data_IF_408418278871
#
_entry.id   IF_408418278871
#
_cell.length_a   1.000
_cell.length_b   1.000
_cell.length_c   1.000
_cell.angle_alpha   90.00
_cell.angle_beta   90.00
_cell.angle_gamma   90.00
#
_symmetry.space_group_name_H-M   'P 1'
#
loop_
_entity.id
_entity.type
_entity.pdbx_description
1 polymer ?
#
# COMPACT_ATOMS: atom_id res chain seq x y z
N UNK A 1 5.15 -14.76 17.64
CA UNK A 1 4.31 -14.02 16.44
C UNK A 1 3.30 -14.96 16.61
N UNK A 2 2.14 -13.57 16.56
CA UNK A 2 0.65 -14.65 16.39
C UNK A 2 0.28 -14.85 15.44
N UNK A 3 -0.97 -15.85 15.24
CA UNK A 3 -1.70 -15.94 13.89
C UNK A 3 -2.29 -15.26 13.51
N UNK A 4 -2.90 -14.83 12.72
CA UNK A 4 -4.79 -13.90 12.25
C UNK A 4 -5.91 -14.48 13.58
N UNK A 5 -6.02 -13.65 13.78
CA UNK A 5 -7.81 -13.77 14.12
C UNK A 5 -8.77 -13.02 13.05
N UNK A 6 -10.03 -13.57 13.22
CA UNK A 6 -11.17 -12.74 12.52
C UNK A 6 -11.20 -11.08 13.12
N UNK A 7 -11.49 -10.26 12.32
CA UNK A 7 -11.66 -8.56 12.70
C UNK A 7 -9.93 -8.05 12.45
N UNK A 8 -8.79 -8.74 12.34
CA UNK A 8 -7.50 -8.54 11.80
C UNK A 8 -7.33 -7.51 10.89
N UNK A 9 -6.66 -6.79 10.86
CA UNK A 9 -6.59 -5.30 9.56
C UNK A 9 -4.94 -5.93 8.89
N UNK A 10 -5.22 -6.11 7.98
CA UNK A 10 -3.85 -6.80 7.10
C UNK A 10 -3.70 -5.40 5.71
N UNK A 11 -2.57 -5.12 5.23
CA UNK A 11 -2.23 -4.57 4.56
C UNK A 11 -1.15 -5.80 3.42
N UNK A 12 -1.23 -5.31 2.16
CA UNK A 12 0.02 -5.72 1.00
C UNK A 12 0.63 -4.21 0.53
N UNK A 13 1.85 -4.34 0.06
CA UNK A 13 2.18 -3.24 -1.23
C UNK A 13 2.51 -4.05 -1.94
N UNK A 14 2.20 -3.05 -3.45
CA UNK A 14 2.54 -3.60 -4.73
C UNK A 14 3.28 -2.29 -5.27
N UNK A 15 4.84 -2.38 -6.17
CA UNK A 15 5.15 -1.67 -6.79
C UNK A 15 6.03 -2.27 -8.15
N UNK A 16 5.70 -1.75 -9.40
CA UNK A 16 6.01 -1.92 -10.87
C UNK A 16 7.52 -1.53 -10.97
N UNK A 17 8.50 -1.70 -10.14
CA UNK A 17 10.01 -1.19 -10.41
C UNK A 17 10.32 -0.24 -9.38
N UNK A 18 11.30 0.27 -9.60
CA UNK A 18 12.30 1.40 -8.57
C UNK A 18 11.67 2.49 -8.79
N UNK A 19 11.23 3.03 -9.34
CA UNK A 19 10.68 4.29 -10.33
C UNK A 19 8.88 4.38 -10.20
N UNK A 20 8.15 3.16 -9.55
CA UNK A 20 7.02 3.33 -9.59
C UNK A 20 6.49 4.03 -7.89
N UNK A 21 5.35 4.51 -8.15
CA UNK A 21 4.27 4.54 -6.32
C UNK A 21 4.56 3.05 -5.45
N UNK A 22 4.39 3.09 -4.74
CA UNK A 22 4.08 1.96 -4.26
C UNK A 22 2.42 2.05 -3.63
N UNK A 23 2.04 0.62 -4.03
CA UNK A 23 0.36 0.64 -3.79
C UNK A 23 0.28 0.35 -2.85
N UNK A 24 -0.57 0.54 -1.73
CA UNK A 24 -1.10 0.09 -0.69
C UNK A 24 -2.24 -0.53 -0.92
N UNK A 25 -2.49 -2.16 -0.62
CA UNK A 25 -4.00 -2.61 -0.34
C UNK A 25 -4.03 -2.74 1.11
N UNK A 26 -5.40 -2.64 1.32
CA UNK A 26 -6.23 -2.59 2.73
C UNK A 26 -7.41 -4.06 2.72
N UNK A 27 -7.10 -4.54 3.86
CA UNK A 27 -8.18 -5.76 3.88
C UNK A 27 -8.55 -5.88 5.06
N UNK A 28 -9.55 -6.93 5.86
CA UNK A 28 -10.10 -7.41 7.05
C UNK A 28 -10.16 -8.90 7.23
N UNK A 29 -9.64 -9.53 7.90
CA UNK A 29 -9.60 -11.17 8.29
C UNK A 29 -11.47 -11.46 8.77
N UNK A 30 -12.15 -11.86 7.85
CA UNK A 30 -13.65 -12.12 7.95
C UNK A 30 -13.52 -13.51 7.82
N UNK A 31 -12.73 -14.70 7.87
CA UNK A 31 -13.21 -16.27 8.75
C UNK A 31 -11.98 -16.54 8.49
N UNK A 32 -11.84 -17.69 9.26
CA UNK A 32 -10.52 -18.87 9.40
C UNK A 32 -10.98 -20.00 9.33
N UNK A 33 -9.95 -20.82 8.66
CA UNK A 33 -10.15 -22.51 8.56
C UNK A 33 -8.68 -22.68 9.28
N UNK A 34 -8.91 -23.96 9.39
CA UNK A 34 -7.89 -24.64 10.27
C UNK A 34 -6.27 -24.10 10.05
N UNK A 35 -6.28 -23.66 8.53
CA UNK A 35 -4.65 -23.63 8.01
C UNK A 35 -5.17 -22.22 7.32
N UNK A 36 -5.70 -21.43 6.89
CA UNK A 36 -5.78 -20.17 5.97
C UNK A 36 -6.86 -19.12 7.16
N UNK A 37 -6.32 -18.31 6.82
CA UNK A 37 -7.16 -16.40 6.91
C UNK A 37 -7.65 -16.36 5.57
N UNK A 38 -8.92 -16.01 5.63
CA UNK A 38 -9.58 -15.29 4.56
C UNK A 38 -9.97 -13.99 4.86
N UNK A 39 -9.53 -13.13 3.85
CA UNK A 39 -9.91 -11.26 3.80
C UNK A 39 -10.92 -11.70 3.14
N UNK A 40 -11.67 -10.31 3.37
CA UNK A 40 -13.03 -9.28 3.05
C UNK A 40 -13.05 -9.37 1.56
N UNK A 41 -11.40 -9.01 0.58
CA UNK A 41 -11.52 -9.34 -0.65
C UNK A 41 -11.23 -10.57 -1.41
N UNK A 42 -11.67 -10.81 -0.62
CA UNK A 42 -11.61 -12.88 -0.86
C UNK A 42 -9.74 -13.31 -1.11
N UNK A 43 -9.20 -12.78 -0.61
CA UNK A 43 -7.57 -13.31 -0.29
C UNK A 43 -7.62 -14.15 0.54
N UNK A 44 -7.07 -15.44 0.28
CA UNK A 44 -6.78 -16.30 1.26
C UNK A 44 -4.94 -16.82 1.65
N UNK A 45 -5.00 -15.99 2.97
CA UNK A 45 -3.70 -16.18 3.47
C UNK A 45 -3.69 -17.27 4.18
N UNK A 46 -2.30 -18.04 4.13
CA UNK A 46 -1.84 -19.21 5.20
C UNK A 46 -1.55 -18.19 6.29
N UNK A 47 -2.03 -18.95 7.12
CA UNK A 47 -2.52 -18.46 8.43
C UNK A 47 -1.09 -18.90 9.47
N UNK A 48 0.25 -18.73 8.71
CA UNK A 48 1.07 -19.24 9.89
C UNK A 48 2.14 -17.88 9.43
N UNK A 49 2.61 -17.41 10.49
CA UNK A 49 3.36 -16.00 10.51
C UNK A 49 4.70 -16.44 10.18
N UNK A 50 5.31 -15.38 8.85
CA UNK A 50 6.73 -15.44 8.56
C UNK A 50 7.09 -14.20 8.57
N UNK A 51 8.85 -14.58 9.11
CA UNK A 51 9.59 -13.18 9.02
C UNK A 51 9.52 -12.49 7.34
N UNK A 52 9.48 -11.29 7.66
CA UNK A 52 9.81 -11.10 6.39
C UNK A 52 11.50 -10.51 6.46
N UNK A 53 12.03 -11.71 4.96
CA UNK A 53 13.52 -10.68 4.78
C UNK A 53 13.57 -8.96 4.55
N UNK A 54 12.45 -8.65 3.92
CA UNK A 54 12.40 -7.56 3.22
C UNK A 54 11.96 -6.49 3.90
N UNK A 55 11.40 -6.63 4.47
CA UNK A 55 10.50 -5.50 5.31
C UNK A 55 10.31 -5.73 6.87
N UNK A 56 10.98 -6.40 7.50
CA UNK A 56 10.96 -6.89 8.83
C UNK A 56 9.74 -6.63 9.83
N UNK A 57 9.11 -7.03 8.90
CA UNK A 57 7.83 -7.32 9.51
C UNK A 57 6.87 -8.96 9.50
N UNK A 58 6.19 -8.79 10.17
CA UNK A 58 5.23 -10.57 9.84
C UNK A 58 4.92 -10.54 9.14
N UNK A 59 5.07 -11.14 8.61
CA UNK A 59 4.22 -11.65 6.79
C UNK A 59 3.08 -12.63 7.18
N UNK A 60 2.43 -12.89 6.09
CA UNK A 60 1.32 -14.11 6.12
C UNK A 60 1.34 -13.97 4.28
N UNK A 61 1.91 -15.22 3.68
CA UNK A 61 1.68 -15.54 2.40
C UNK A 61 0.72 -15.71 2.11
N UNK A 62 -0.09 -15.31 0.63
CA UNK A 62 -0.83 -15.63 -0.08
C UNK A 62 -0.82 -17.26 -0.13
N UNK A 63 -1.93 -17.88 -0.27
CA UNK A 63 -2.28 -19.72 -0.74
C UNK A 63 -1.39 -19.98 -1.34
N UNK A 64 -1.80 -19.46 -3.40
CA UNK A 64 -1.46 -19.84 -4.26
C UNK A 64 -0.29 -18.74 -4.62
N UNK A 65 -0.25 -18.30 -4.38
CA UNK A 65 1.64 -17.22 -4.75
C UNK A 65 1.99 -16.67 -3.10
N UNK A 66 2.67 -17.68 -2.84
CA UNK A 66 3.89 -17.55 -1.78
C UNK A 66 4.74 -16.71 -1.85
N UNK A 67 5.15 -16.18 -2.55
CA UNK A 67 6.39 -14.65 -2.79
C UNK A 67 5.27 -13.52 -2.35
N UNK A 68 3.71 -13.42 -2.40
CA UNK A 68 3.10 -12.38 -2.23
C UNK A 68 2.66 -12.41 -0.56
N UNK A 69 2.91 -11.62 0.20
CA UNK A 69 2.51 -11.39 1.80
C UNK A 69 1.78 -10.51 1.86
N UNK A 70 1.27 -10.66 2.75
CA UNK A 70 0.14 -9.71 3.56
C UNK A 70 1.21 -9.49 5.13
N UNK A 71 1.05 -8.24 5.94
CA UNK A 71 1.47 -7.56 6.96
C UNK A 71 0.19 -7.36 8.13
N UNK A 72 0.40 -7.21 9.08
CA UNK A 72 -0.65 -6.20 9.93
C UNK A 72 -0.88 -5.06 9.89
N UNK A 73 -1.74 -4.49 9.93
CA UNK A 73 -1.87 -3.04 10.00
C UNK A 73 -1.22 -2.31 11.02
N UNK A 74 -0.20 -1.68 10.92
CA UNK A 74 0.28 -0.44 11.66
C UNK A 74 0.27 0.75 11.53
N UNK A 75 -0.07 1.43 12.47
CA UNK A 75 -0.11 3.12 12.42
C UNK A 75 0.91 3.69 11.09
N UNK A 76 2.20 3.01 11.57
CA UNK A 76 3.32 3.44 10.57
C UNK A 76 2.97 3.19 8.75
N UNK A 77 2.39 1.73 8.40
CA UNK A 77 1.75 1.62 7.51
C UNK A 77 0.51 2.04 6.82
N UNK A 78 -0.37 3.34 7.72
CA UNK A 78 -1.63 3.60 7.59
C UNK A 78 -0.62 5.28 6.96
N UNK A 79 0.26 5.66 7.65
CA UNK A 79 1.25 7.08 7.19
C UNK A 79 1.33 6.76 6.08
N UNK A 80 2.43 5.88 5.97
CA UNK A 80 3.08 5.65 4.44
C UNK A 80 1.68 5.63 3.15
N UNK A 81 0.81 4.78 3.49
CA UNK A 81 -0.28 4.40 2.48
C UNK A 81 -0.79 5.82 2.14
N UNK A 82 -1.12 6.47 2.99
CA UNK A 82 -1.77 8.30 2.96
C UNK A 82 -0.70 8.85 2.24
N UNK A 83 0.63 9.06 2.63
CA UNK A 83 1.77 10.00 2.00
C UNK A 83 1.77 9.18 0.45
N UNK A 84 1.68 7.92 0.02
CA UNK A 84 1.87 7.89 -1.46
C UNK A 84 0.62 7.75 -1.80
N UNK A 85 -0.60 7.86 -1.83
CA UNK A 85 -1.92 8.17 -2.36
C UNK A 85 -1.99 9.69 -2.61
N UNK A 86 -1.16 10.21 -1.86
CA UNK A 86 -1.18 11.42 -1.98
C UNK A 86 -0.25 11.84 -3.36
N UNK A 87 0.83 11.29 -3.20
CA UNK A 87 2.21 11.58 -4.14
C UNK A 87 1.47 10.76 -5.63
N UNK A 88 0.62 9.97 -5.84
CA UNK A 88 -0.45 9.18 -6.84
C UNK A 88 -1.23 10.31 -7.18
N UNK A 89 -2.16 10.82 -6.23
CA UNK A 89 -3.48 11.45 -6.67
C UNK A 89 -2.46 12.60 -7.42
N UNK A 90 -1.76 13.71 -6.91
CA UNK A 90 -1.13 14.54 -7.53
C UNK A 90 -0.61 14.21 -8.89
N UNK A 91 0.13 13.27 -8.65
CA UNK A 91 0.44 12.68 -10.53
C UNK A 91 -0.94 12.67 -11.67
N UNK A 92 -1.15 11.60 -11.02
CA UNK A 92 -2.68 11.94 -12.06
C UNK A 92 -3.48 12.72 -12.02
N UNK A 93 -3.42 13.87 -11.31
CA UNK A 93 -4.38 15.27 -11.71
C UNK A 93 -3.22 15.86 -12.41
N UNK A 94 -2.12 15.91 -12.61
CA UNK A 94 -0.98 16.48 -13.82
C UNK A 94 -1.32 15.87 -15.06
N UNK A 95 -1.26 14.66 -14.91
CA UNK A 95 -1.35 13.53 -15.91
C UNK A 95 -2.63 14.12 -16.77
N UNK A 96 -3.49 13.82 -15.83
CA UNK A 96 -5.19 14.18 -16.65
C UNK A 96 -5.43 15.50 -17.18
N UNK A 97 -5.19 16.60 -16.46
CA UNK A 97 -5.07 17.83 -16.63
C UNK A 97 -4.10 18.65 -17.62
N UNK A 98 -5.28 18.81 -18.70
CA UNK A 98 -4.47 20.20 -20.08
C UNK A 98 -4.33 21.51 -19.29
N UNK A 99 -3.29 22.27 -18.98
CA UNK A 99 -2.77 23.28 -18.21
C UNK A 99 -2.98 24.31 -19.72
N UNK A 100 -3.58 25.45 -19.66
CA UNK A 100 -3.38 26.91 -20.28
C UNK A 100 -2.29 27.34 -20.37
N UNK A 101 -1.81 28.56 -20.64
CA UNK A 101 -0.34 28.70 -19.89
C UNK A 101 -0.10 29.49 -19.17
N UNK A 102 -1.65 30.39 -18.92
CA UNK A 102 -1.27 31.27 -17.08
C UNK A 102 -1.14 30.09 -16.31
N UNK A 103 -1.83 29.23 -16.10
CA UNK A 103 -1.66 28.09 -15.35
C UNK A 103 -0.25 27.96 -15.09
N UNK A 104 0.23 27.49 -16.30
CA UNK A 104 2.08 26.79 -16.37
C UNK A 104 2.53 27.92 -15.94
N UNK A 105 2.23 29.19 -16.39
CA UNK A 105 3.21 30.61 -15.28
C UNK A 105 2.62 30.90 -13.89
N UNK A 106 1.74 30.41 -13.67
CA UNK A 106 1.30 30.28 -11.97
C UNK A 106 2.40 29.39 -11.70
N UNK A 107 2.20 28.00 -11.86
CA UNK A 107 3.07 27.16 -11.24
C UNK A 107 4.13 27.31 -11.16
N UNK A 108 4.80 27.64 -12.05
CA UNK A 108 6.41 27.96 -12.38
C UNK A 108 6.90 29.11 -11.58
N UNK A 109 6.30 30.14 -11.78
CA UNK A 109 6.00 31.59 -10.60
C UNK A 109 6.06 31.09 -8.94
N UNK A 110 4.83 29.89 -8.38
CA UNK A 110 5.37 29.79 -7.35
C UNK A 110 6.48 28.69 -7.04
N UNK A 111 6.84 27.80 -7.66
CA UNK A 111 8.19 27.12 -7.32
C UNK A 111 9.21 27.79 -7.72
N UNK A 112 9.69 28.97 -8.27
CA UNK A 112 10.63 29.59 -8.55
C UNK A 112 10.69 31.08 -6.84
N UNK A 113 9.56 31.32 -6.70
CA UNK A 113 9.60 32.48 -5.65
C UNK A 113 9.92 31.27 -3.99
N UNK A 114 9.55 30.45 -3.92
CA UNK A 114 10.06 29.21 -2.96
C UNK A 114 11.60 28.96 -3.25
N UNK A 115 12.07 29.32 -4.23
CA UNK A 115 13.82 29.26 -4.16
C UNK A 115 14.48 30.19 -3.88
N UNK A 116 13.81 31.20 -3.49
CA UNK A 116 15.01 32.32 -3.07
C UNK A 116 14.58 32.79 -1.54
#
# INVERSE_FOLDING_TARGET
MEKLKVGDKVYNTRQNGFTDFVRYSFSEVVSLTKTLAVLKNGVRLVNEPKTSYITEDVGYSVSRKKGTHWHLVSLEAIRKAQIENEKIAAHDWFSAKEFTQEEKLEIYRHFTSKQK
#
